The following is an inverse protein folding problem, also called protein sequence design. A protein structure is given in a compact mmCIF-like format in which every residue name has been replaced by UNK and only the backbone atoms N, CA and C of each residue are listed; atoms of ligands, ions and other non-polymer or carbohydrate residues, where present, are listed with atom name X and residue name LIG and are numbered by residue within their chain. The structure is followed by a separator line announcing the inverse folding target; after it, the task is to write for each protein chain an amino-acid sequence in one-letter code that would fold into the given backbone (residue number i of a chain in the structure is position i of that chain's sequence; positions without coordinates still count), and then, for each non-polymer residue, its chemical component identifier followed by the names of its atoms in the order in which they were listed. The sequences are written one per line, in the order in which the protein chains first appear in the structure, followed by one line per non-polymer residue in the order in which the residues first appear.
data_IF_873506994192
#
_entry.id   IF_873506994192
#
_cell.length_a   1.000
_cell.length_b   1.000
_cell.length_c   1.000
_cell.angle_alpha   90.00
_cell.angle_beta   90.00
_cell.angle_gamma   90.00
#
_symmetry.space_group_name_H-M   'P 1'
#
loop_
_entity.id
_entity.type
_entity.pdbx_description
1 polymer ?
#
# COMPACT_ATOMS: atom_id res chain seq x y z
N UNK A 1 7.42 11.13 26.88
CA UNK A 1 7.65 10.47 24.95
C UNK A 1 5.90 10.55 24.76
N UNK A 2 5.18 9.91 25.41
CA UNK A 2 3.65 9.66 25.15
C UNK A 2 2.66 10.95 24.90
N UNK A 3 3.08 11.51 26.35
CA UNK A 3 1.87 12.85 26.37
C UNK A 3 2.82 13.88 25.39
N UNK A 4 3.95 13.92 24.86
CA UNK A 4 4.19 14.97 24.04
C UNK A 4 3.56 14.26 22.48
N UNK A 5 2.49 13.80 22.57
CA UNK A 5 1.98 13.35 20.84
C UNK A 5 0.57 13.31 21.43
N UNK A 6 0.47 14.17 22.48
CA UNK A 6 -1.10 14.44 23.10
C UNK A 6 -1.66 12.47 23.29
N UNK A 7 -1.27 11.61 23.50
CA UNK A 7 -1.47 10.47 24.24
C UNK A 7 -2.14 10.13 25.62
N UNK A 8 -3.13 9.87 26.26
CA UNK A 8 -3.48 9.71 27.74
C UNK A 8 -1.68 9.12 28.20
N UNK A 9 -1.09 9.34 29.69
CA UNK A 9 0.04 8.48 29.69
C UNK A 9 -0.70 7.14 29.95
N UNK A 10 -1.92 7.23 31.63
CA UNK A 10 -1.53 6.06 32.00
C UNK A 10 -2.92 4.95 31.11
N UNK A 11 -3.38 5.29 29.80
CA UNK A 11 -4.08 4.80 28.71
C UNK A 11 -2.78 4.03 28.18
N UNK A 12 -1.65 4.86 28.22
CA UNK A 12 -0.59 4.23 27.25
C UNK A 12 0.14 3.52 27.76
N UNK A 13 0.28 3.43 28.90
CA UNK A 13 1.33 2.37 29.61
C UNK A 13 0.37 1.09 30.30
N UNK A 14 -1.20 1.27 30.48
CA UNK A 14 -1.82 0.19 30.18
C UNK A 14 -1.98 -0.50 29.06
N UNK A 15 -1.63 -0.29 27.79
CA UNK A 15 -1.89 -0.90 26.49
C UNK A 15 -0.40 -1.85 26.43
N UNK A 16 0.65 -0.77 26.83
CA UNK A 16 2.15 -1.28 26.58
C UNK A 16 2.17 -2.56 28.14
N UNK A 17 2.27 -2.48 29.13
CA UNK A 17 1.97 -3.12 29.86
C UNK A 17 1.36 -4.79 29.60
N UNK A 18 -0.03 -4.28 29.31
CA UNK A 18 -0.97 -5.51 28.68
C UNK A 18 -0.92 -5.62 27.16
N UNK A 19 0.62 -5.51 26.64
CA UNK A 19 0.96 -6.10 25.21
C UNK A 19 0.34 -6.00 23.75
N UNK A 20 -1.07 -4.85 24.41
CA UNK A 20 -2.08 -5.28 23.49
C UNK A 20 -2.08 -5.39 21.69
N UNK A 21 -0.79 -4.80 21.41
CA UNK A 21 -0.09 -4.64 20.13
C UNK A 21 0.57 -5.44 19.85
N UNK A 22 1.11 -7.08 20.59
CA UNK A 22 2.62 -7.34 20.24
C UNK A 22 2.40 -8.12 19.12
N UNK A 23 0.82 -8.67 19.03
CA UNK A 23 0.61 -9.36 17.82
C UNK A 23 1.04 -8.91 16.16
N UNK A 24 -0.06 -7.19 16.38
CA UNK A 24 0.47 -6.71 15.13
C UNK A 24 1.93 -5.70 14.87
N UNK A 25 3.06 -6.25 15.79
CA UNK A 25 4.03 -6.01 15.78
C UNK A 25 5.05 -6.95 14.92
N UNK A 26 4.43 -8.28 15.95
CA UNK A 26 5.32 -9.76 15.34
C UNK A 26 4.38 -9.82 13.37
N UNK A 27 2.97 -9.43 13.60
CA UNK A 27 2.97 -9.63 11.91
C UNK A 27 3.35 -8.84 10.96
N UNK A 28 4.02 -7.30 11.52
CA UNK A 28 4.42 -6.54 10.80
C UNK A 28 5.64 -6.63 10.64
N UNK A 29 6.11 -7.18 11.56
CA UNK A 29 7.43 -8.04 11.31
C UNK A 29 7.77 -9.41 10.35
N UNK A 30 6.95 -10.31 10.68
CA UNK A 30 6.90 -10.95 9.43
C UNK A 30 6.49 -11.01 7.77
N UNK A 31 5.53 -9.60 7.92
CA UNK A 31 5.31 -8.99 6.63
C UNK A 31 6.63 -8.32 6.05
N UNK A 32 6.99 -7.63 6.52
CA UNK A 32 8.59 -6.89 6.31
C UNK A 32 9.42 -8.13 5.65
N UNK A 33 9.81 -9.32 6.76
CA UNK A 33 10.58 -10.28 6.22
C UNK A 33 9.87 -10.71 4.87
N UNK A 34 9.25 -11.66 4.69
CA UNK A 34 8.29 -12.06 3.55
C UNK A 34 8.44 -10.95 2.17
N UNK A 35 8.30 -9.82 2.36
CA UNK A 35 8.82 -8.69 1.29
C UNK A 35 10.29 -8.97 1.15
N UNK A 36 11.06 -9.11 2.15
CA UNK A 36 12.92 -9.26 1.59
C UNK A 36 13.29 -8.38 2.61
N UNK A 37 12.95 -7.69 3.76
CA UNK A 37 13.50 -6.37 4.31
C UNK A 37 14.52 -7.65 5.28
N UNK A 38 15.83 -6.73 5.31
CA UNK A 38 16.79 -7.50 5.86
C UNK A 38 17.28 -6.65 7.19
N UNK A 39 16.87 -4.99 6.88
CA UNK A 39 17.22 -3.85 8.13
C UNK A 39 16.28 -2.52 7.25
N UNK A 40 16.82 -1.94 8.44
CA UNK A 40 15.48 -0.35 8.41
C UNK A 40 16.57 0.52 7.81
N UNK A 41 16.05 1.63 7.46
CA UNK A 41 14.31 1.66 6.53
C UNK A 41 14.27 1.33 5.41
N UNK A 42 12.88 0.24 5.32
CA UNK A 42 12.83 -0.39 3.97
C UNK A 42 11.37 0.03 3.59
N UNK A 43 11.22 0.57 2.30
CA UNK A 43 10.16 1.38 1.74
C UNK A 43 9.92 -0.21 1.05
N UNK A 44 8.60 -0.22 0.68
CA UNK A 44 7.48 -1.12 -0.10
C UNK A 44 6.62 -0.07 -0.79
N UNK A 45 6.86 0.11 -2.15
CA UNK A 45 5.58 1.12 -2.95
C UNK A 45 4.60 -0.31 -3.86
N UNK A 46 3.44 0.08 -3.67
CA UNK A 46 2.50 -0.70 -4.26
C UNK A 46 2.78 -2.06 -4.10
N UNK A 47 3.08 -2.35 -2.80
CA UNK A 47 3.60 -4.02 -2.99
C UNK A 47 4.24 -4.75 -3.37
N UNK A 48 5.31 -3.76 -4.65
CA UNK A 48 5.92 -4.55 -5.36
C UNK A 48 7.22 -3.53 -5.54
N UNK A 49 7.84 -2.69 -5.33
CA UNK A 49 8.79 -2.04 -5.52
C UNK A 49 9.38 -2.05 -3.80
N UNK A 50 10.69 -2.64 -4.23
CA UNK A 50 11.21 -2.32 -2.87
C UNK A 50 12.73 -1.03 -2.86
N UNK A 51 12.77 -0.66 -1.58
CA UNK A 51 13.87 0.46 -1.57
C UNK A 51 14.15 0.13 -0.03
N UNK A 52 15.54 -0.42 -0.45
CA UNK A 52 16.22 -0.50 0.87
C UNK A 52 16.81 0.99 1.56
N UNK A 53 16.83 0.52 2.55
CA UNK A 53 17.58 1.99 2.95
C UNK A 53 17.25 3.21 3.21
N UNK A 54 17.91 4.23 3.42
CA UNK A 54 17.46 5.69 3.75
C UNK A 54 17.76 6.24 2.42
N UNK A 55 16.95 6.34 1.56
CA UNK A 55 17.07 6.71 0.20
C UNK A 55 16.99 8.49 0.55
N UNK A 56 17.60 9.16 -0.69
CA UNK A 56 17.33 10.89 -0.27
C UNK A 56 15.87 11.59 -0.76
N UNK A 57 15.68 12.17 -0.75
CA UNK A 57 14.52 12.79 -0.96
C UNK A 57 13.90 13.00 -2.02
N UNK A 58 15.07 13.22 -3.09
CA UNK A 58 14.60 13.43 -4.78
C UNK A 58 14.67 11.95 -5.52
N UNK A 59 15.38 10.51 -5.22
CA UNK A 59 15.20 9.70 -5.29
C UNK A 59 13.91 8.71 -5.33
N UNK A 60 13.50 9.40 -3.89
CA UNK A 60 12.55 8.97 -3.50
C UNK A 60 11.12 9.17 -4.09
N UNK A 61 11.06 10.35 -4.24
CA UNK A 61 10.06 11.27 -5.25
C UNK A 61 10.55 10.53 -6.70
N UNK A 62 11.28 10.50 -6.95
CA UNK A 62 11.35 9.96 -8.57
C UNK A 62 10.66 8.69 -8.91
N UNK A 63 11.36 7.80 -7.97
CA UNK A 63 10.88 6.67 -7.60
C UNK A 63 8.74 6.41 -7.51
N UNK A 64 8.52 7.26 -6.49
CA UNK A 64 6.52 7.26 -6.33
C UNK A 64 6.39 8.00 -7.95
N UNK A 65 6.76 8.80 -8.19
CA UNK A 65 6.20 9.02 -9.82
C UNK A 65 6.40 7.97 -10.55
N UNK A 66 7.46 7.13 -10.77
CA UNK A 66 7.37 6.29 -11.68
C UNK A 66 6.59 5.05 -11.61
N UNK A 67 6.42 4.71 -10.41
CA UNK A 67 5.62 3.58 -9.86
C UNK A 67 3.97 3.83 -10.30
N UNK A 68 3.44 5.60 -9.76
CA UNK A 68 2.70 6.07 -10.19
C UNK A 68 1.95 5.97 -11.57
N UNK A 69 3.21 6.46 -12.66
CA UNK A 69 3.06 6.43 -14.17
C UNK A 69 2.84 4.98 -14.79
N UNK A 70 3.55 3.97 -14.12
CA UNK A 70 3.54 2.61 -14.64
C UNK A 70 1.97 1.93 -14.02
N UNK A 71 1.64 2.28 -12.42
CA UNK A 71 -0.07 1.82 -12.49
C UNK A 71 -1.09 2.38 -13.01
N UNK A 72 -1.37 3.45 -13.53
CA UNK A 72 -1.90 4.65 -13.78
C UNK A 72 -1.70 4.58 -15.04
N UNK A 73 -1.52 3.97 -16.18
CA UNK A 73 -1.46 4.37 -17.62
C UNK A 73 -2.77 5.00 -18.05
N UNK A 74 -2.17 5.78 -19.09
CA UNK A 74 -3.53 6.64 -19.96
C UNK A 74 -4.14 5.79 -20.69
N UNK A 75 -5.36 5.08 -20.52
CA UNK A 75 -5.74 4.11 -21.05
C UNK A 75 -7.03 4.90 -22.42
N UNK A 76 -6.20 5.39 -23.49
CA UNK A 76 -7.17 4.97 -24.89
C UNK A 76 -8.38 4.36 -24.61
N UNK A 77 -9.44 4.98 -24.76
CA UNK A 77 -11.17 3.79 -24.85
C UNK A 77 -11.06 3.93 -26.48
N UNK A 78 -10.73 3.54 -27.25
CA UNK A 78 -11.09 2.75 -28.45
C UNK A 78 -12.53 2.74 -28.64
N UNK A 79 -13.42 2.81 -29.74
CA UNK A 79 -14.82 2.06 -29.79
C UNK A 79 -14.48 0.52 -30.60
N UNK A 80 -14.49 -0.19 -29.80
CA UNK A 80 -14.58 -1.55 -30.21
C UNK A 80 -15.72 -2.12 -29.91
N UNK A 81 -16.45 -3.51 -30.31
CA UNK A 81 -17.33 -3.81 -30.30
C UNK A 81 -17.43 -5.05 -28.85
N UNK A 82 -16.25 -4.89 -28.42
CA UNK A 82 -16.11 -5.58 -27.65
C UNK A 82 -16.98 -5.25 -26.10
N UNK A 83 -17.92 -6.69 -25.20
CA UNK A 83 -18.76 -6.37 -24.69
C UNK A 83 -18.00 -6.13 -23.41
N UNK A 84 -17.79 -4.36 -22.87
CA UNK A 84 -16.99 -4.18 -21.22
C UNK A 84 -18.53 -3.49 -20.71
N UNK A 85 -18.22 -3.62 -19.71
CA UNK A 85 -19.65 -2.91 -18.67
C UNK A 85 -19.15 -1.47 -18.54
N UNK A 86 -19.33 -0.74 -19.45
CA UNK A 86 -19.50 0.85 -18.97
C UNK A 86 -20.33 1.31 -18.16
N UNK A 87 -20.47 2.71 -17.76
CA UNK A 87 -21.38 3.44 -17.12
C UNK A 87 -22.45 3.47 -17.25
N UNK A 88 -22.53 3.37 -18.49
CA UNK A 88 -24.00 3.22 -19.27
C UNK A 88 -24.87 1.50 -19.13
N UNK A 89 -23.90 0.47 -18.50
CA UNK A 89 -24.51 -0.81 -18.03
C UNK A 89 -23.38 -1.52 -19.33
N UNK A 90 -24.26 -2.75 -18.93
CA UNK A 90 -23.27 -3.80 -19.57
C UNK A 90 -23.88 -4.36 -20.90
N UNK A 91 -23.30 -4.32 -21.98
CA UNK A 91 -23.24 -5.19 -23.06
C UNK A 91 -23.67 -6.87 -22.70
N UNK A 92 -25.05 -7.21 -23.13
CA UNK A 92 -25.31 -8.75 -22.99
C UNK A 92 -25.06 -9.55 -24.19
N UNK A 93 -24.61 -10.46 -24.58
CA UNK A 93 -24.14 -10.93 -26.01
C UNK A 93 -25.85 -11.55 -25.90
N UNK A 94 -25.72 -11.48 -27.55
CA UNK A 94 -27.52 -11.82 -27.80
C UNK A 94 -27.43 -13.00 -28.47
N UNK A 95 -27.10 -14.10 -27.59
CA UNK A 95 -27.38 -15.35 -27.68
C UNK A 95 -28.00 -16.44 -26.94
N UNK A 96 -29.15 -15.54 -26.19
CA UNK A 96 -30.53 -16.50 -25.16
C UNK A 96 -31.51 -15.67 -25.92
N UNK A 97 -31.97 -15.83 -27.11
CA UNK A 97 -33.45 -15.57 -26.63
C UNK A 97 -33.80 -17.26 -27.25
#
# INVERSE_FOLDING_TARGET
MADEFGLEGEKTRRVLTEGRFRQQVEDDMETAQRLGATGTPYIVVDGRYALPGAQDTDTLLGILRQVWDETHPTVLVTDNDAAICGPDGCAVPAAHA
#
